data_IF_273458519208
#
_entry.id   IF_273458519208
#
_cell.length_a   1.000
_cell.length_b   1.000
_cell.length_c   1.000
_cell.angle_alpha   90.00
_cell.angle_beta   90.00
_cell.angle_gamma   90.00
#
_symmetry.space_group_name_H-M   'P 1'
#
loop_
_entity.id
_entity.type
_entity.pdbx_description
1 polymer ?
#
# COMPACT_ATOMS: atom_id res chain seq x y z
N UNK A 1 25.56 -10.08 16.59
CA UNK A 1 24.76 -10.72 16.79
C UNK A 1 24.57 -12.36 15.80
N UNK A 2 25.28 -12.03 14.69
CA UNK A 2 25.50 -13.13 13.71
C UNK A 2 26.31 -14.54 14.56
N UNK A 3 27.49 -14.02 15.03
CA UNK A 3 28.42 -15.09 15.44
C UNK A 3 27.98 -15.81 16.63
N UNK A 4 26.48 -15.41 17.52
CA UNK A 4 26.33 -16.21 18.21
C UNK A 4 25.59 -17.61 17.63
N UNK A 5 25.18 -17.27 16.41
CA UNK A 5 24.56 -18.52 15.65
C UNK A 5 25.21 -19.08 14.72
N UNK A 6 26.35 -18.91 14.97
CA UNK A 6 27.35 -20.02 13.63
C UNK A 6 27.12 -18.98 12.25
N UNK A 7 26.67 -18.03 12.32
CA UNK A 7 26.83 -17.23 11.18
C UNK A 7 27.58 -16.35 10.52
N UNK A 8 27.78 -16.20 9.64
CA UNK A 8 28.57 -15.03 8.62
C UNK A 8 28.33 -14.30 8.18
N UNK A 9 27.67 -12.69 8.07
CA UNK A 9 26.88 -11.87 7.64
C UNK A 9 26.98 -12.12 6.10
N UNK A 10 26.69 -11.61 4.94
CA UNK A 10 27.31 -11.63 4.12
C UNK A 10 27.44 -9.95 3.62
N UNK A 11 28.35 -9.95 3.06
CA UNK A 11 29.70 -8.49 2.89
C UNK A 11 28.22 -7.52 2.47
N UNK A 12 27.22 -7.80 1.32
CA UNK A 12 26.89 -7.10 0.67
C UNK A 12 25.22 -7.76 0.58
N UNK A 13 24.16 -7.09 1.19
CA UNK A 13 22.45 -7.34 0.80
C UNK A 13 22.45 -6.84 -0.78
N UNK A 14 22.31 -7.92 -1.34
CA UNK A 14 21.70 -8.93 -2.97
C UNK A 14 19.96 -7.68 -2.77
N UNK A 15 19.65 -7.11 -3.64
CA UNK A 15 18.35 -6.79 -3.97
C UNK A 15 17.51 -7.96 -4.33
N UNK A 16 16.70 -8.89 -3.90
CA UNK A 16 16.14 -9.78 -4.18
C UNK A 16 15.51 -9.56 -4.99
N UNK A 17 14.37 -8.37 -4.65
CA UNK A 17 13.21 -8.22 -6.20
C UNK A 17 13.63 -6.77 -6.56
N UNK A 18 13.43 -6.72 -7.75
CA UNK A 18 13.51 -5.57 -8.46
C UNK A 18 11.64 -5.08 -8.72
N UNK A 19 12.40 -3.44 -8.75
CA UNK A 19 11.16 -2.50 -8.26
C UNK A 19 10.45 -2.58 -9.66
N UNK A 20 8.63 -2.49 -9.84
CA UNK A 20 8.13 -1.90 -11.38
C UNK A 20 8.96 -0.68 -12.08
N UNK A 21 9.26 0.57 -10.81
CA UNK A 21 9.80 1.50 -11.19
C UNK A 21 11.70 0.79 -12.37
N UNK A 22 12.17 -0.19 -12.15
CA UNK A 22 13.58 -0.35 -12.35
C UNK A 22 13.30 -1.47 -13.25
N UNK A 23 12.34 -2.03 -13.55
CA UNK A 23 12.26 -2.88 -14.89
C UNK A 23 11.27 -3.06 -15.66
N UNK A 24 11.65 -2.71 -16.86
CA UNK A 24 10.52 -2.45 -17.91
C UNK A 24 9.62 -3.40 -18.53
N UNK A 25 10.23 -4.54 -18.18
CA UNK A 25 9.44 -5.68 -18.62
C UNK A 25 8.35 -5.94 -17.51
N UNK A 26 8.08 -5.67 -16.20
CA UNK A 26 6.91 -5.44 -15.62
C UNK A 26 5.60 -4.25 -16.11
N UNK A 27 6.10 -3.35 -16.76
CA UNK A 27 4.98 -2.61 -17.14
C UNK A 27 4.94 -3.41 -18.61
N UNK A 28 5.37 -4.32 -19.42
CA UNK A 28 5.25 -4.96 -20.70
C UNK A 28 4.32 -6.14 -20.19
N UNK A 29 4.51 -6.82 -19.17
CA UNK A 29 3.97 -7.77 -19.16
C UNK A 29 2.34 -7.21 -18.20
N UNK A 30 2.30 -6.07 -17.32
CA UNK A 30 1.07 -5.46 -17.05
C UNK A 30 -0.03 -4.89 -17.93
N UNK A 31 0.46 -4.47 -19.53
CA UNK A 31 0.09 -4.40 -20.72
C UNK A 31 -0.63 -5.16 -21.29
N UNK A 32 0.20 -6.37 -21.08
CA UNK A 32 -0.29 -7.40 -21.90
C UNK A 32 -1.33 -8.33 -21.65
N UNK A 33 -1.62 -8.54 -19.95
CA UNK A 33 -2.19 -9.22 -18.96
C UNK A 33 -3.91 -8.29 -19.10
N UNK A 34 -3.00 -6.95 -19.14
CA UNK A 34 -4.71 -6.07 -18.58
C UNK A 34 -5.36 -6.39 -17.89
N UNK A 35 -5.04 -6.53 -16.29
CA UNK A 35 -5.64 -6.58 -15.47
C UNK A 35 -6.57 -5.15 -14.73
N UNK A 36 -7.62 -5.63 -14.23
CA UNK A 36 -8.65 -4.10 -14.08
C UNK A 36 -7.98 -3.23 -13.48
N UNK A 37 -6.85 -3.32 -12.60
CA UNK A 37 -6.02 -2.30 -11.83
C UNK A 37 -4.95 -3.13 -11.58
N UNK A 38 -4.23 -2.30 -11.01
CA UNK A 38 -2.50 -2.05 -10.40
C UNK A 38 -2.22 -1.02 -9.50
N UNK A 39 -1.81 -1.77 -8.59
CA UNK A 39 -1.64 -1.08 -6.86
C UNK A 39 0.10 -0.75 -6.73
N UNK A 40 0.67 0.51 -6.84
CA UNK A 40 1.72 0.79 -6.39
C UNK A 40 1.72 0.51 -5.04
N UNK A 41 2.98 0.26 -4.68
CA UNK A 41 3.38 0.47 -3.28
C UNK A 41 4.94 1.15 -3.08
N UNK A 42 5.73 1.55 -1.95
CA UNK A 42 6.98 2.51 -2.26
C UNK A 42 6.58 3.35 -3.33
N UNK A 43 6.19 4.33 -3.68
CA UNK A 43 6.25 5.24 -4.62
C UNK A 43 5.63 5.26 -6.12
N UNK A 44 5.38 5.75 -6.83
CA UNK A 44 4.85 5.54 -8.12
C UNK A 44 5.16 6.26 -9.32
N UNK A 45 4.93 5.23 -10.34
CA UNK A 45 5.43 5.82 -11.83
C UNK A 45 5.84 6.94 -12.18
N UNK A 46 6.44 6.94 -13.59
CA UNK A 46 6.10 8.50 -14.22
C UNK A 46 5.03 8.85 -14.49
N UNK A 47 4.19 10.03 -15.08
CA UNK A 47 3.31 10.40 -15.51
C UNK A 47 3.01 9.64 -16.58
N UNK A 48 4.12 9.44 -17.75
CA UNK A 48 3.83 8.91 -19.02
C UNK A 48 3.54 7.43 -18.84
N UNK A 49 4.02 6.33 -17.87
CA UNK A 49 4.00 5.29 -17.42
C UNK A 49 2.09 5.20 -17.45
N UNK A 50 1.93 6.23 -16.28
CA UNK A 50 0.50 6.30 -15.55
C UNK A 50 -0.64 6.41 -16.88
N UNK A 51 0.13 7.32 -17.42
CA UNK A 51 -0.41 7.42 -18.54
C UNK A 51 -1.13 6.57 -20.04
N UNK A 52 -0.29 5.56 -19.92
CA UNK A 52 -0.53 4.89 -20.77
C UNK A 52 -1.17 3.40 -20.19
N UNK A 53 -1.15 2.99 -19.00
CA UNK A 53 -1.76 2.46 -18.16
C UNK A 53 -3.00 2.58 -18.08
N UNK A 54 -3.68 4.05 -18.16
CA UNK A 54 -4.57 4.42 -18.60
C UNK A 54 -5.33 4.59 -19.87
N UNK A 55 -4.66 4.36 -21.00
CA UNK A 55 -4.88 4.20 -22.34
C UNK A 55 -5.08 2.37 -22.94
N UNK A 56 -5.00 1.53 -21.90
CA UNK A 56 -4.95 0.28 -21.57
C UNK A 56 -6.34 0.04 -20.74
N UNK A 57 -7.11 1.14 -19.93
CA UNK A 57 -8.00 0.89 -19.39
C UNK A 57 -7.89 0.49 -17.92
N UNK A 58 -6.21 0.57 -17.48
CA UNK A 58 -5.88 -0.09 -16.07
C UNK A 58 -6.24 0.91 -14.98
N UNK A 59 -7.16 0.80 -14.22
CA UNK A 59 -7.05 1.42 -12.69
C UNK A 59 -6.12 1.74 -12.22
N UNK A 60 -5.63 2.53 -12.05
CA UNK A 60 -4.01 3.14 -11.01
C UNK A 60 -4.36 3.51 -9.73
N UNK A 61 -3.99 2.70 -8.69
CA UNK A 61 -3.98 3.10 -7.01
C UNK A 61 -2.20 3.26 -6.66
N UNK A 62 -2.59 3.83 -5.45
CA UNK A 62 -1.10 3.78 -4.59
C UNK A 62 -1.22 4.20 -3.31
N UNK A 63 -0.44 3.24 -2.62
CA UNK A 63 -0.16 3.66 -1.37
C UNK A 63 0.36 4.81 -0.89
N UNK A 64 -0.23 5.18 0.23
CA UNK A 64 0.71 6.31 1.09
C UNK A 64 -0.07 6.92 2.29
N UNK A 65 1.54 7.30 3.00
CA UNK A 65 1.38 7.40 4.22
C UNK A 65 1.26 8.88 4.27
N UNK A 66 1.21 9.68 4.16
CA UNK A 66 1.33 11.44 4.39
C UNK A 66 0.54 12.15 3.18
N UNK A 67 0.25 13.33 3.52
CA UNK A 67 -0.21 14.04 2.41
C UNK A 67 0.72 15.12 1.54
N UNK A 68 1.91 14.62 1.65
CA UNK A 68 3.44 15.01 0.77
C UNK A 68 2.98 13.50 -0.77
N UNK A 69 2.56 12.44 -0.15
CA UNK A 69 3.10 11.96 -0.82
C UNK A 69 2.06 11.55 -1.68
N UNK A 70 0.36 11.73 -1.04
CA UNK A 70 -0.79 11.84 -1.79
C UNK A 70 -0.80 13.16 -3.07
N UNK A 71 -0.11 14.08 -2.76
CA UNK A 71 0.11 15.14 -3.26
C UNK A 71 0.96 14.90 -4.87
N UNK A 72 2.16 13.67 -4.45
CA UNK A 72 2.88 13.39 -5.80
C UNK A 72 2.06 12.79 -6.51
N UNK A 73 1.78 11.24 -5.65
CA UNK A 73 1.01 10.32 -6.61
C UNK A 73 -0.59 11.44 -7.14
N UNK A 74 -1.70 12.38 -6.78
CA UNK A 74 -2.54 13.11 -7.67
C UNK A 74 -1.51 13.63 -8.84
N UNK A 75 -0.37 14.03 -8.95
CA UNK A 75 0.42 15.22 -9.48
C UNK A 75 0.49 13.96 -10.58
N UNK A 76 0.97 12.67 -10.68
CA UNK A 76 1.88 11.55 -10.97
C UNK A 76 0.08 11.09 -12.08
N UNK A 77 -1.15 11.65 -12.05
CA UNK A 77 -2.37 11.21 -12.11
C UNK A 77 -3.18 9.67 -11.98
N UNK A 78 -2.49 8.91 -10.80
CA UNK A 78 -3.35 8.18 -10.05
C UNK A 78 -4.29 8.06 -9.68
N UNK A 79 -5.64 7.17 -9.79
CA UNK A 79 -6.94 7.11 -9.89
C UNK A 79 -7.63 7.02 -8.38
N UNK A 80 -6.82 6.09 -7.79
CA UNK A 80 -7.34 5.76 -6.62
C UNK A 80 -6.58 5.88 -5.32
N UNK A 81 -6.21 6.56 -4.44
CA UNK A 81 -5.07 6.50 -2.98
C UNK A 81 -5.94 5.46 -2.20
N UNK A 82 -4.89 4.87 -1.70
CA UNK A 82 -4.72 3.46 -0.44
C UNK A 82 -3.96 4.52 0.94
N UNK A 83 -5.12 5.47 1.68
CA UNK A 83 -4.29 5.85 2.90
C UNK A 83 -4.24 4.53 4.09
N UNK A 84 -2.61 4.34 4.37
CA UNK A 84 -2.31 3.52 4.78
C UNK A 84 -1.75 3.66 5.86
N UNK A 85 -2.39 3.88 7.57
CA UNK A 85 -1.94 4.37 8.58
C UNK A 85 -0.99 3.46 9.26
N UNK A 86 -0.25 4.28 10.24
CA UNK A 86 0.66 3.56 11.45
C UNK A 86 0.28 2.07 11.88
N UNK A 87 -0.68 1.86 11.58
CA UNK A 87 -1.49 0.79 12.56
C UNK A 87 -1.21 -0.59 11.68
N UNK A 88 -0.80 -0.35 10.23
CA UNK A 88 -0.81 -1.66 9.04
C UNK A 88 0.11 -2.78 9.47
N UNK A 89 0.00 -3.55 9.47
CA UNK A 89 0.60 -5.17 9.95
C UNK A 89 1.83 -5.41 8.97
N UNK A 90 1.85 -5.00 8.00
CA UNK A 90 2.49 -5.35 6.82
C UNK A 90 3.38 -3.99 6.58
N UNK A 91 4.19 -3.89 5.33
CA UNK A 91 5.40 -2.79 5.06
C UNK A 91 4.19 -2.07 4.77
N UNK A 92 5.18 -0.74 5.53
CA UNK A 92 4.97 0.65 5.22
C UNK A 92 5.42 1.31 4.16
N UNK A 93 3.95 1.81 2.97
CA UNK A 93 4.09 2.07 1.73
C UNK A 93 4.95 3.39 1.18
N UNK A 94 5.62 3.90 2.43
CA UNK A 94 6.30 5.04 2.31
C UNK A 94 6.84 5.29 1.10
N UNK A 95 6.85 6.46 0.41
CA UNK A 95 8.12 7.17 -1.06
C UNK A 95 9.22 7.07 -0.31
N UNK A 96 9.68 7.44 0.65
CA UNK A 96 11.01 7.74 1.71
C UNK A 96 10.74 6.63 2.83
N UNK A 97 11.08 5.59 3.09
CA UNK A 97 11.28 4.63 3.82
C UNK A 97 12.40 5.24 4.98
N UNK A 98 13.23 6.42 4.83
CA UNK A 98 13.56 6.85 6.44
C UNK A 98 12.97 7.96 6.81
N UNK A 99 11.36 8.44 6.59
CA UNK A 99 10.62 9.19 7.01
C UNK A 99 8.71 8.30 7.54
N UNK A 100 9.07 8.40 8.28
CA UNK A 100 7.65 7.66 8.76
C UNK A 100 6.84 8.87 9.77
N UNK A 101 5.86 9.76 9.01
CA UNK A 101 5.38 10.21 10.23
C UNK A 101 4.41 9.74 11.25
N UNK A 102 4.20 8.33 11.26
CA UNK A 102 3.65 7.53 12.51
C UNK A 102 1.75 7.90 12.54
N UNK A 103 1.42 8.77 11.09
CA UNK A 103 0.44 8.79 11.11
C UNK A 103 -0.64 8.17 11.51
N UNK A 104 -2.16 8.44 12.47
CA UNK A 104 -3.16 6.85 12.77
C UNK A 104 -3.89 6.72 11.02
N UNK A 105 -4.56 5.46 10.85
CA UNK A 105 -5.08 5.55 9.65
C UNK A 105 -6.29 6.64 9.80
N UNK A 106 -7.02 6.86 11.16
CA UNK A 106 -8.12 7.66 11.34
C UNK A 106 -7.67 9.16 10.84
N UNK A 107 -6.28 9.78 11.28
CA UNK A 107 -6.23 10.66 11.00
C UNK A 107 -5.90 11.00 9.57
N UNK A 108 -5.28 9.91 8.73
CA UNK A 108 -4.55 10.46 7.60
C UNK A 108 -5.60 10.22 6.63
N UNK A 109 -6.55 9.30 7.02
CA UNK A 109 -8.12 9.07 6.00
C UNK A 109 -9.22 10.49 6.22
N UNK A 110 -8.88 11.39 6.86
CA UNK A 110 -9.90 12.34 7.25
C UNK A 110 -9.04 13.73 6.81
N UNK A 111 -7.46 13.66 6.77
CA UNK A 111 -6.82 14.41 6.03
C UNK A 111 -7.05 14.60 4.39
N UNK A 112 -6.71 13.02 4.29
CA UNK A 112 -6.76 12.88 2.51
C UNK A 112 -8.49 13.15 2.10
N UNK A 113 -9.74 12.77 2.90
CA UNK A 113 -10.89 12.68 2.15
C UNK A 113 -11.17 14.36 1.83
N UNK A 114 -10.57 14.76 3.03
CA UNK A 114 -10.98 16.50 2.71
C UNK A 114 -9.75 17.06 1.86
N UNK A 115 -8.54 16.81 1.79
CA UNK A 115 -8.39 18.09 0.86
C UNK A 115 -7.31 17.54 -0.39
N UNK A 116 -7.74 15.77 -0.58
CA UNK A 116 -7.46 15.37 -1.99
C UNK A 116 -8.90 14.76 -2.51
N UNK A 117 -9.64 13.93 -1.74
CA UNK A 117 -10.51 13.12 -1.91
C UNK A 117 -11.70 14.27 -2.60
N UNK A 118 -12.50 14.97 -1.50
CA UNK A 118 -13.52 15.54 -1.90
C UNK A 118 -13.16 17.19 -2.57
N UNK A 119 -12.08 17.71 -3.12
CA UNK A 119 -11.38 18.71 -4.16
C UNK A 119 -11.28 18.21 -5.08
N UNK A 120 -11.32 17.01 -5.43
CA UNK A 120 -9.99 16.40 -6.29
C UNK A 120 -11.18 15.20 -7.31
N UNK A 121 -11.91 14.67 -6.56
CA UNK A 121 -12.92 13.48 -7.17
C UNK A 121 -11.84 12.41 -6.59
N UNK A 122 -10.79 12.44 -5.90
CA UNK A 122 -10.38 11.11 -6.05
C UNK A 122 -10.45 10.19 -4.86
N UNK A 123 -11.42 9.00 -5.42
CA UNK A 123 -11.37 7.88 -4.17
C UNK A 123 -10.13 7.59 -3.17
N UNK A 124 -10.58 7.98 -2.22
CA UNK A 124 -9.88 7.17 -0.45
C UNK A 124 -10.39 5.78 -0.61
N UNK A 125 -9.20 5.44 -0.11
CA UNK A 125 -9.15 3.57 0.21
C UNK A 125 -8.79 3.46 1.84
N UNK A 126 -9.53 3.35 2.61
CA UNK A 126 -8.23 3.43 4.15
C UNK A 126 -7.95 2.35 4.42
N UNK A 127 -6.31 2.10 4.78
CA UNK A 127 -5.87 0.82 5.01
C UNK A 127 -4.97 0.80 6.43
N UNK A 128 -4.90 -0.47 7.23
CA UNK A 128 -4.28 -0.50 7.98
C UNK A 128 -5.02 -0.21 9.43
N UNK A 129 -4.58 -1.78 10.25
CA UNK A 129 -5.68 -2.18 11.56
C UNK A 129 -7.41 -2.29 11.38
N UNK A 130 -7.47 -2.15 10.28
CA UNK A 130 -8.67 -2.60 10.02
C UNK A 130 -8.73 -4.16 9.98
N UNK A 131 -9.46 -4.78 10.93
CA UNK A 131 -10.06 -6.06 10.95
C UNK A 131 -11.35 -6.82 11.26
N UNK A 132 -12.23 -5.88 11.38
CA UNK A 132 -13.34 -6.17 11.71
C UNK A 132 -14.56 -5.39 11.30
N UNK A 133 -15.87 -5.89 11.05
CA UNK A 133 -17.15 -5.10 10.41
C UNK A 133 -17.11 -3.83 11.43
N UNK A 134 -16.87 -4.11 12.33
CA UNK A 134 -17.15 -2.61 13.69
C UNK A 134 -15.92 -1.42 13.01
N UNK A 135 -14.81 -2.18 12.66
CA UNK A 135 -13.14 -0.92 11.97
C UNK A 135 -14.00 -0.57 11.09
N UNK A 136 -14.66 -1.46 9.73
CA UNK A 136 -15.22 -0.63 8.29
C UNK A 136 -16.80 0.28 9.00
N UNK A 137 -17.57 -0.29 9.54
CA UNK A 137 -18.20 0.76 9.73
C UNK A 137 -17.78 2.45 10.75
N UNK A 138 -16.43 2.29 11.51
CA UNK A 138 -16.23 3.38 11.89
C UNK A 138 -15.17 4.06 10.37
N UNK A 139 -14.39 3.43 9.97
CA UNK A 139 -13.80 4.16 8.65
C UNK A 139 -14.93 4.97 8.18
N UNK A 140 -15.83 3.98 7.19
CA UNK A 140 -16.82 5.33 6.53
C UNK A 140 -17.50 5.79 7.17
N UNK A 141 -17.52 6.72 8.14
CA UNK A 141 -17.88 7.80 8.96
C UNK A 141 -16.89 8.73 9.13
N UNK A 142 -15.75 8.40 8.50
CA UNK A 142 -14.58 9.62 8.03
C UNK A 142 -14.44 10.14 6.71
N UNK A 143 -15.46 9.31 6.07
CA UNK A 143 -15.81 9.46 4.46
C UNK A 143 -14.93 8.88 3.47
N UNK A 144 -14.26 7.45 3.99
CA UNK A 144 -13.33 6.92 2.69
C UNK A 144 -14.20 6.12 1.71
N UNK A 145 -13.77 5.85 0.29
CA UNK A 145 -14.64 4.90 -0.58
C UNK A 145 -14.88 3.66 -0.41
N UNK A 146 -13.57 3.61 0.43
CA UNK A 146 -13.42 1.92 0.84
C UNK A 146 -12.32 1.60 2.13
N UNK A 147 -12.15 0.12 2.34
CA UNK A 147 -11.50 -0.15 3.13
C UNK A 147 -10.73 -1.26 2.42
N UNK A 148 -9.48 -1.62 2.65
CA UNK A 148 -8.49 -2.48 2.50
C UNK A 148 -7.72 -3.19 3.50
N UNK A 149 -8.07 -4.95 3.56
CA UNK A 149 -6.93 -5.89 4.83
C UNK A 149 -6.36 -6.59 3.86
N UNK A 150 -5.50 -6.71 5.12
CA UNK A 150 -4.04 -7.87 4.54
C UNK A 150 -4.54 -8.34 5.87
N UNK A 151 -4.09 -8.32 7.02
CA UNK A 151 -3.81 -8.86 8.14
C UNK A 151 -5.14 -9.87 8.62
N UNK A 152 -6.45 -9.50 8.08
CA UNK A 152 -7.58 -10.73 8.73
C UNK A 152 -7.03 -11.58 7.85
N UNK A 153 -7.15 -11.36 6.39
CA UNK A 153 -6.85 -12.58 5.48
C UNK A 153 -5.53 -13.25 5.80
N UNK A 154 -4.48 -13.09 6.68
CA UNK A 154 -3.30 -14.14 7.36
C UNK A 154 -4.48 -15.43 8.32
N UNK A 155 -5.25 -15.20 8.68
CA UNK A 155 -5.64 -15.97 9.67
C UNK A 155 -6.68 -16.97 8.51
N UNK A 156 -7.01 -16.47 7.33
CA UNK A 156 -7.41 -17.56 6.40
C UNK A 156 -6.71 -18.87 6.25
N UNK A 157 -7.46 -20.08 6.10
CA UNK A 157 -6.96 -21.07 5.94
C UNK A 157 -6.73 -21.25 4.63
N UNK A 158 -6.77 -20.66 3.30
CA UNK A 158 -6.39 -20.07 2.27
C UNK A 158 -4.85 -19.40 1.94
N UNK A 159 -5.02 -18.98 3.41
CA UNK A 159 -3.21 -18.31 3.74
C UNK A 159 -1.94 -18.95 3.94
N UNK A 160 -1.14 -19.07 2.98
CA UNK A 160 0.26 -19.64 3.03
C UNK A 160 0.62 -19.24 3.89
N UNK A 161 0.61 -18.71 5.12
CA UNK A 161 1.36 -18.35 6.46
C UNK A 161 0.95 -19.62 7.42
N UNK A 162 2.19 -20.08 7.73
CA UNK A 162 2.91 -21.40 9.18
C UNK A 162 1.59 -21.32 10.31
N UNK A 163 1.30 -22.61 10.55
CA UNK A 163 -0.07 -22.14 11.65
C UNK A 163 0.65 -21.54 12.87
N UNK A 164 2.28 -21.83 13.24
CA UNK A 164 2.92 -20.65 14.55
C UNK A 164 2.69 -19.07 14.06
N UNK A 165 2.55 -18.91 12.79
CA UNK A 165 2.67 -17.10 12.81
C UNK A 165 0.83 -16.75 12.77
N UNK A 166 -0.07 -17.73 12.42
CA UNK A 166 -1.18 -17.45 12.48
C UNK A 166 -1.42 -17.45 13.90
N UNK A 167 -1.12 -18.66 14.69
CA UNK A 167 -1.45 -18.66 15.99
C UNK A 167 -0.86 -17.77 16.83
N UNK A 168 0.54 -16.52 16.26
CA UNK A 168 0.82 -15.61 16.86
C UNK A 168 0.11 -14.03 16.56
N UNK A 169 -0.78 -14.35 15.79
CA UNK A 169 -1.72 -13.30 15.58
C UNK A 169 -2.70 -12.81 16.91
N UNK A 170 -2.90 -13.96 17.50
CA UNK A 170 -3.74 -14.29 18.73
C UNK A 170 -3.38 -13.54 20.13
N UNK A 171 -2.09 -13.08 20.49
CA UNK A 171 -0.99 -13.31 21.53
C UNK A 171 -1.30 -11.78 21.42
N UNK A 172 -1.93 -11.33 22.66
CA UNK A 172 -1.95 -9.86 23.20
C UNK A 172 -0.80 -9.47 23.35
#
# INVERSE_FOLDING_TARGET
>A
IFGKFGATPKKELKKIYKSFLEEPKMLELVLDTKPKAVSFHFGVPSKEIIQELKRANIVTMATVTQISEANVARQAGIDILVAQGVEAGGHRGMFNPSVDPGILTKDLVMLLVSKIGDPYGIPIVAAGGIMRGRDIKEMYRLGPDGCQFGTAFILGKESGESEAYRAAQFIP
#
